data_IF_839246016469
#
_entry.id   IF_839246016469
#
_cell.length_a   1.000
_cell.length_b   1.000
_cell.length_c   1.000
_cell.angle_alpha   90.00
_cell.angle_beta   90.00
_cell.angle_gamma   90.00
#
_symmetry.space_group_name_H-M   'P 1'
#
loop_
_entity.id
_entity.type
_entity.pdbx_description
1 polymer ?
#
# COMPACT_ATOMS: atom_id res chain seq x y z
N UNK A 1 5.58 -29.50 11.85
CA UNK A 1 6.50 -29.65 11.23
C UNK A 1 7.46 -30.97 11.79
N UNK A 2 8.45 -31.50 10.34
CA UNK A 2 9.31 -32.31 10.94
C UNK A 2 10.78 -31.63 11.09
N UNK A 3 11.58 -32.09 12.02
CA UNK A 3 12.67 -31.41 12.59
C UNK A 3 13.24 -31.14 11.54
N UNK A 4 13.57 -32.44 10.35
CA UNK A 4 14.37 -32.20 9.15
C UNK A 4 14.38 -30.87 8.28
N UNK A 5 13.15 -29.83 8.20
CA UNK A 5 13.25 -29.21 6.69
C UNK A 5 13.74 -27.74 7.64
N UNK A 6 14.34 -27.53 8.92
CA UNK A 6 14.44 -26.48 9.47
C UNK A 6 16.05 -26.42 8.68
N UNK A 7 16.18 -24.85 8.68
CA UNK A 7 17.28 -24.46 8.27
C UNK A 7 18.01 -23.74 9.02
N UNK A 8 19.51 -24.38 10.07
CA UNK A 8 20.14 -23.64 11.28
C UNK A 8 21.36 -23.18 11.01
N UNK A 9 21.62 -22.48 11.58
CA UNK A 9 23.34 -21.34 11.25
C UNK A 9 24.24 -22.01 12.50
N UNK A 10 24.95 -22.61 12.65
CA UNK A 10 25.66 -22.57 13.85
C UNK A 10 26.86 -21.40 13.78
N UNK A 11 26.82 -20.07 14.56
CA UNK A 11 28.15 -19.76 14.03
C UNK A 11 28.83 -19.33 15.49
N UNK A 12 30.28 -19.69 15.66
CA UNK A 12 30.98 -19.36 16.80
C UNK A 12 32.72 -19.49 16.16
N UNK A 13 33.63 -18.74 16.78
CA UNK A 13 35.02 -18.89 16.05
C UNK A 13 35.68 -20.06 16.92
N UNK A 14 35.08 -20.76 17.47
CA UNK A 14 36.03 -22.20 18.15
C UNK A 14 35.38 -23.41 17.04
N UNK A 15 36.62 -24.11 16.44
CA UNK A 15 35.85 -25.02 15.67
C UNK A 15 35.45 -26.19 16.49
N UNK A 16 35.90 -26.54 18.14
CA UNK A 16 35.67 -27.36 18.32
C UNK A 16 33.69 -27.12 18.97
N UNK A 17 33.69 -25.95 19.59
CA UNK A 17 32.04 -25.66 20.00
C UNK A 17 31.33 -25.90 18.87
N UNK A 18 31.28 -25.39 17.65
CA UNK A 18 30.69 -25.77 16.29
C UNK A 18 30.33 -27.44 16.41
N UNK A 19 31.44 -27.82 16.57
CA UNK A 19 31.13 -29.45 16.48
C UNK A 19 30.18 -30.10 17.58
N UNK A 20 30.23 -29.87 18.70
CA UNK A 20 29.43 -29.77 20.21
C UNK A 20 28.22 -29.68 19.32
N UNK A 21 27.98 -28.41 19.53
CA UNK A 21 26.75 -28.00 19.21
C UNK A 21 25.74 -28.68 17.97
N UNK A 22 26.79 -28.50 16.66
CA UNK A 22 25.95 -29.51 15.53
C UNK A 22 25.94 -31.00 15.85
N UNK A 23 26.80 -31.83 16.57
CA UNK A 23 26.70 -33.30 16.84
C UNK A 23 25.39 -33.42 17.99
N UNK A 24 25.28 -32.31 18.98
CA UNK A 24 23.80 -32.71 20.00
C UNK A 24 22.47 -32.35 18.86
N UNK A 25 22.29 -30.67 18.08
CA UNK A 25 21.45 -31.13 16.98
C UNK A 25 20.82 -32.11 15.82
N UNK A 26 22.12 -32.49 15.34
CA UNK A 26 22.23 -34.15 14.77
C UNK A 26 21.16 -34.60 15.55
N UNK A 27 21.79 -35.24 16.74
CA UNK A 27 21.32 -36.51 17.88
C UNK A 27 19.59 -36.19 17.58
N UNK A 28 19.18 -34.63 18.00
CA UNK A 28 18.29 -34.41 18.34
C UNK A 28 17.39 -34.11 16.87
N UNK A 29 17.66 -34.45 15.82
CA UNK A 29 16.97 -35.03 14.77
C UNK A 29 16.95 -33.84 13.47
N UNK A 30 18.01 -33.10 13.72
CA UNK A 30 18.10 -31.56 12.98
C UNK A 30 19.37 -31.97 11.39
N UNK A 31 18.46 -31.54 10.42
CA UNK A 31 19.45 -32.36 9.17
C UNK A 31 20.25 -30.97 9.02
N UNK A 32 19.32 -29.89 8.81
CA UNK A 32 19.65 -28.86 8.27
C UNK A 32 20.56 -27.72 8.51
N UNK A 33 21.65 -28.08 9.11
CA UNK A 33 22.59 -27.55 9.73
C UNK A 33 24.23 -26.51 9.14
N UNK A 34 23.99 -25.16 9.07
CA UNK A 34 25.11 -24.60 8.27
C UNK A 34 26.23 -24.59 9.30
N UNK A 35 27.57 -24.00 9.23
CA UNK A 35 28.47 -23.68 9.93
C UNK A 35 28.93 -22.25 9.59
N UNK A 36 29.09 -21.58 10.63
CA UNK A 36 29.88 -19.94 9.37
C UNK A 36 31.19 -20.23 10.96
N UNK A 37 32.01 -19.72 10.82
CA UNK A 37 33.22 -19.11 11.94
C UNK A 37 33.67 -18.30 12.06
N UNK A 38 32.42 -17.59 11.65
CA UNK A 38 32.72 -15.73 11.81
C UNK A 38 31.45 -15.57 11.62
N UNK A 39 30.84 -14.11 12.13
CA UNK A 39 29.78 -13.72 11.83
C UNK A 39 29.49 -12.90 10.68
N UNK A 40 30.62 -12.22 9.89
CA UNK A 40 30.67 -12.24 8.41
C UNK A 40 30.44 -13.58 7.48
N UNK A 41 30.90 -14.70 7.84
CA UNK A 41 30.68 -15.61 7.31
C UNK A 41 29.15 -16.14 7.01
N UNK A 42 28.32 -16.00 8.42
CA UNK A 42 27.24 -16.66 9.05
C UNK A 42 26.01 -15.26 8.22
N UNK A 43 26.34 -14.06 7.76
CA UNK A 43 25.78 -12.91 6.54
C UNK A 43 26.21 -13.89 5.47
N UNK A 44 27.28 -14.18 4.67
CA UNK A 44 27.27 -15.16 3.45
C UNK A 44 26.13 -16.18 3.41
N UNK A 45 26.37 -16.41 4.45
CA UNK A 45 25.60 -18.14 4.13
C UNK A 45 23.79 -17.50 4.00
N UNK A 46 23.29 -16.54 4.98
CA UNK A 46 21.72 -16.02 4.89
C UNK A 46 21.65 -15.30 3.57
N UNK A 47 22.94 -14.85 2.58
CA UNK A 47 23.09 -14.10 1.33
C UNK A 47 22.25 -15.33 0.50
N UNK A 48 23.34 -16.49 0.69
CA UNK A 48 22.85 -17.70 -0.12
C UNK A 48 21.93 -18.48 0.05
N UNK A 49 21.25 -18.61 1.35
CA UNK A 49 19.95 -19.38 1.96
C UNK A 49 19.23 -18.78 3.08
N UNK A 50 18.02 -18.24 3.60
CA UNK A 50 17.71 -17.97 4.62
C UNK A 50 18.04 -19.16 5.49
N UNK A 51 17.63 -18.92 6.83
CA UNK A 51 17.47 -19.80 7.48
C UNK A 51 16.77 -19.38 8.75
N UNK A 52 16.08 -20.19 9.41
CA UNK A 52 14.83 -20.38 10.51
C UNK A 52 15.65 -19.64 11.58
N UNK A 53 16.87 -20.58 12.19
CA UNK A 53 17.54 -20.20 13.78
C UNK A 53 18.77 -20.24 13.15
N UNK A 54 19.32 -18.46 13.87
CA UNK A 54 20.74 -18.56 14.01
C UNK A 54 21.30 -19.22 15.15
N UNK A 55 21.93 -19.91 15.80
CA UNK A 55 22.94 -20.37 17.30
C UNK A 55 24.54 -19.23 17.20
N UNK A 56 24.32 -18.17 17.54
CA UNK A 56 25.60 -17.37 17.76
C UNK A 56 26.29 -17.42 18.37
N UNK A 57 27.85 -17.64 18.52
CA UNK A 57 28.30 -17.59 20.08
C UNK A 57 28.12 -15.82 20.33
N UNK A 58 28.25 -15.44 22.01
CA UNK A 58 28.02 -13.72 22.27
C UNK A 58 29.31 -13.12 21.73
N UNK A 59 30.67 -13.96 22.29
CA UNK A 59 32.28 -13.33 21.83
C UNK A 59 32.75 -14.12 20.82
N UNK A 60 32.81 -12.89 20.11
CA UNK A 60 33.48 -13.37 18.42
C UNK A 60 34.49 -12.03 18.25
N UNK A 61 35.36 -12.84 17.30
CA UNK A 61 36.65 -11.52 17.06
C UNK A 61 35.51 -10.65 15.67
N UNK A 62 35.93 -9.70 15.77
CA UNK A 62 35.55 -8.35 14.73
C UNK A 62 33.97 -8.18 14.45
N UNK A 63 33.51 -9.37 15.40
CA UNK A 63 31.79 -8.19 15.26
C UNK A 63 31.03 -9.86 15.86
N UNK A 64 30.80 -9.32 16.90
CA UNK A 64 30.39 -10.09 18.06
C UNK A 64 28.71 -10.69 18.18
N UNK A 65 28.34 -11.01 18.70
CA UNK A 65 26.40 -12.33 19.05
C UNK A 65 25.85 -10.70 18.47
N UNK A 66 25.59 -9.70 19.66
CA UNK A 66 24.88 -8.39 19.23
C UNK A 66 24.99 -7.82 17.76
N UNK A 67 25.93 -7.21 17.79
CA UNK A 67 26.44 -6.82 16.52
C UNK A 67 26.03 -7.29 15.21
N UNK A 68 26.19 -8.98 15.47
CA UNK A 68 25.45 -9.39 14.10
C UNK A 68 23.77 -9.57 14.64
N UNK A 69 23.18 -9.58 14.89
CA UNK A 69 21.89 -9.85 15.31
C UNK A 69 21.32 -8.58 14.99
N UNK A 70 21.70 -7.20 15.08
CA UNK A 70 21.44 -5.81 14.68
C UNK A 70 21.67 -5.92 13.16
N UNK A 71 22.75 -6.42 12.57
CA UNK A 71 22.59 -6.90 10.96
C UNK A 71 21.49 -7.75 10.50
N UNK A 72 21.43 -8.70 11.37
CA UNK A 72 20.15 -9.80 11.14
C UNK A 72 18.84 -8.94 10.64
N UNK A 73 18.40 -8.30 12.26
CA UNK A 73 17.39 -7.57 11.83
C UNK A 73 16.85 -6.62 10.85
N UNK A 74 17.94 -5.95 10.66
CA UNK A 74 18.00 -4.98 9.59
C UNK A 74 17.46 -5.39 8.14
N UNK A 75 18.83 -6.69 7.90
CA UNK A 75 18.09 -7.78 6.91
C UNK A 75 16.99 -8.06 6.86
N UNK A 76 16.37 -9.06 7.71
CA UNK A 76 14.88 -9.23 8.05
C UNK A 76 13.78 -8.25 8.14
N UNK A 77 13.83 -7.29 8.43
CA UNK A 77 13.00 -6.11 7.76
C UNK A 77 13.15 -5.70 6.41
N UNK A 78 14.29 -5.61 5.81
CA UNK A 78 14.57 -5.59 4.24
C UNK A 78 13.93 -6.48 3.48
N UNK A 79 13.99 -7.34 4.05
CA UNK A 79 13.84 -8.47 3.48
C UNK A 79 11.88 -8.94 3.33
N UNK A 80 11.60 -8.69 4.40
CA UNK A 80 10.40 -8.83 4.93
C UNK A 80 10.10 -10.25 5.73
N UNK A 81 11.33 -11.00 6.46
CA UNK A 81 11.41 -12.28 7.11
C UNK A 81 11.49 -12.33 8.13
N UNK A 82 11.92 -13.54 8.86
CA UNK A 82 12.12 -13.62 10.42
C UNK A 82 12.79 -14.36 10.47
N UNK A 83 14.09 -14.07 11.33
CA UNK A 83 14.99 -15.14 11.54
C UNK A 83 15.65 -15.30 12.79
N UNK A 84 14.98 -16.47 13.44
CA UNK A 84 15.19 -16.81 15.38
C UNK A 84 16.73 -16.25 15.83
N UNK A 85 17.08 -16.35 16.30
CA UNK A 85 18.25 -15.89 17.40
C UNK A 85 18.61 -16.20 18.30
N UNK A 86 19.11 -16.84 18.56
CA UNK A 86 19.59 -17.71 20.04
C UNK A 86 21.31 -17.28 20.57
N UNK A 87 21.49 -16.81 21.53
CA UNK A 87 23.01 -16.42 21.69
C UNK A 87 23.54 -17.20 22.63
N UNK A 88 24.62 -18.02 22.50
CA UNK A 88 25.45 -19.15 22.96
C UNK A 88 26.28 -18.06 24.04
N UNK A 89 26.28 -17.69 25.66
CA UNK A 89 27.18 -17.18 26.54
C UNK A 89 27.77 -17.85 27.65
N UNK A 90 29.16 -17.11 27.75
CA UNK A 90 29.80 -17.70 29.00
C UNK A 90 29.41 -17.16 30.31
N UNK A 91 29.03 -16.11 30.29
CA UNK A 91 29.10 -14.97 30.77
C UNK A 91 27.63 -15.27 31.70
N UNK A 92 27.11 -14.89 32.73
CA UNK A 92 26.49 -14.71 34.00
C UNK A 92 25.98 -13.38 34.61
N UNK A 93 25.12 -12.67 33.44
CA UNK A 93 24.80 -10.78 34.22
C UNK A 93 23.46 -11.07 33.70
N UNK A 94 22.76 -10.19 34.64
CA UNK A 94 21.16 -9.96 34.22
C UNK A 94 21.26 -9.22 33.46
N UNK A 95 22.27 -7.86 33.26
CA UNK A 95 22.47 -6.68 32.98
C UNK A 95 22.53 -7.19 31.33
N UNK A 96 23.34 -7.99 30.93
CA UNK A 96 23.84 -8.73 29.78
C UNK A 96 22.17 -9.63 28.74
N UNK A 97 21.70 -9.83 29.92
CA UNK A 97 20.77 -10.19 29.25
C UNK A 97 19.61 -9.32 28.63
N UNK A 98 19.15 -8.56 29.45
CA UNK A 98 18.49 -7.58 29.15
C UNK A 98 19.20 -6.27 28.05
N UNK A 99 20.11 -6.60 27.77
CA UNK A 99 20.83 -5.89 26.78
C UNK A 99 20.62 -6.70 25.29
N UNK A 100 20.57 -8.11 25.84
CA UNK A 100 20.67 -9.01 24.58
C UNK A 100 18.86 -8.94 23.80
N UNK A 101 18.37 -8.63 24.84
CA UNK A 101 16.88 -8.58 24.56
C UNK A 101 16.46 -7.64 23.62
N UNK A 102 16.82 -6.16 23.81
CA UNK A 102 16.93 -4.52 23.35
C UNK A 102 17.49 -5.03 22.07
N UNK A 103 18.83 -5.71 21.98
CA UNK A 103 18.94 -5.90 20.25
C UNK A 103 17.99 -6.86 19.72
N UNK A 104 17.26 -7.64 20.30
CA UNK A 104 16.09 -8.43 19.58
C UNK A 104 16.77 -9.74 19.56
N UNK A 105 17.47 -10.35 20.04
CA UNK A 105 18.01 -11.75 20.43
C UNK A 105 16.28 -12.11 21.10
N UNK A 106 16.02 -13.63 20.15
CA UNK A 106 15.06 -14.02 20.48
C UNK A 106 15.13 -15.23 22.09
N UNK A 107 16.33 -15.84 22.30
CA UNK A 107 16.51 -16.90 23.50
C UNK A 107 18.27 -16.97 23.79
N UNK A 108 18.73 -17.02 24.95
CA UNK A 108 19.90 -17.17 25.34
C UNK A 108 20.39 -18.76 25.87
N UNK A 109 21.52 -19.04 25.61
CA UNK A 109 21.81 -20.64 26.25
C UNK A 109 23.17 -20.74 27.14
N UNK A 110 23.67 -20.91 27.86
CA UNK A 110 25.10 -21.16 28.56
C UNK A 110 25.62 -22.35 27.62
N UNK A 111 26.82 -21.58 27.66
CA UNK A 111 27.76 -23.03 27.35
C UNK A 111 28.70 -23.47 28.35
N UNK A 112 28.83 -24.68 28.37
CA UNK A 112 28.57 -25.25 27.12
C UNK A 112 27.12 -26.12 27.28
N UNK A 113 26.37 -25.93 25.85
CA UNK A 113 24.58 -26.24 25.90
C UNK A 113 24.48 -27.62 26.87
N UNK A 114 23.44 -27.81 27.57
CA UNK A 114 22.59 -29.01 27.61
C UNK A 114 21.91 -29.29 26.30
N UNK A 115 22.43 -31.03 25.50
CA UNK A 115 21.93 -31.37 24.40
C UNK A 115 20.29 -31.05 24.14
N UNK A 116 19.64 -31.42 25.44
CA UNK A 116 18.08 -31.55 25.55
C UNK A 116 17.69 -30.31 26.03
N UNK A 117 18.14 -29.61 26.47
CA UNK A 117 18.01 -27.71 26.76
C UNK A 117 18.35 -27.20 25.50
N UNK A 118 19.28 -27.47 24.71
CA UNK A 118 19.66 -26.79 23.49
C UNK A 118 18.32 -27.11 22.27
N UNK A 119 17.85 -28.84 22.47
CA UNK A 119 17.25 -29.28 20.98
C UNK A 119 15.57 -28.35 21.82
N UNK A 120 15.04 -28.09 22.95
CA UNK A 120 14.05 -27.73 23.43
C UNK A 120 13.67 -26.15 22.48
N UNK A 121 15.00 -25.16 22.96
CA UNK A 121 14.96 -24.02 22.97
C UNK A 121 15.11 -23.68 21.27
N UNK A 122 15.97 -24.89 20.70
CA UNK A 122 15.53 -24.82 19.14
C UNK A 122 14.51 -24.93 18.29
N UNK A 123 13.71 -25.59 19.05
CA UNK A 123 12.55 -25.70 18.37
C UNK A 123 11.25 -25.14 19.05
N UNK A 124 11.50 -24.08 20.07
CA UNK A 124 10.44 -23.41 20.55
C UNK A 124 10.85 -22.13 19.44
N UNK A 125 12.19 -21.64 19.18
CA UNK A 125 12.95 -20.39 18.09
C UNK A 125 12.17 -20.99 17.01
N UNK A 126 12.28 -21.95 16.60
CA UNK A 126 11.91 -22.53 14.85
C UNK A 126 10.72 -21.98 14.51
N UNK A 127 9.40 -22.30 15.83
CA UNK A 127 8.47 -22.63 15.63
C UNK A 127 7.68 -20.93 15.61
N UNK A 128 8.66 -20.07 16.06
CA UNK A 128 8.16 -18.78 16.39
C UNK A 128 8.50 -18.31 15.08
N UNK A 129 10.06 -18.58 14.62
CA UNK A 129 10.69 -18.08 13.31
C UNK A 129 9.19 -18.22 12.32
N UNK A 130 8.65 -19.68 12.14
CA UNK A 130 7.91 -20.17 11.12
C UNK A 130 6.76 -19.78 10.95
N UNK A 131 6.10 -19.48 12.78
CA UNK A 131 4.42 -18.57 12.78
C UNK A 131 4.84 -16.84 12.15
N UNK A 132 5.60 -16.30 12.74
CA UNK A 132 6.18 -14.83 12.33
C UNK A 132 6.26 -15.00 10.35
N UNK A 133 6.90 -15.60 9.76
CA UNK A 133 7.17 -16.15 8.19
C UNK A 133 5.67 -16.10 7.53
N UNK A 134 5.21 -17.37 7.98
CA UNK A 134 3.77 -17.20 7.67
C UNK A 134 2.81 -16.57 8.20
N UNK A 135 2.68 -15.68 9.07
CA UNK A 135 1.87 -14.10 8.97
C UNK A 135 2.59 -13.16 8.43
N UNK A 136 4.10 -12.75 7.93
CA UNK A 136 4.05 -11.95 7.21
C UNK A 136 3.91 -12.12 5.87
N UNK A 137 3.74 -13.53 5.28
CA UNK A 137 3.85 -14.08 3.73
C UNK A 137 1.86 -13.55 3.42
N UNK A 138 0.89 -14.04 4.68
CA UNK A 138 -0.34 -13.89 4.98
C UNK A 138 -0.69 -12.35 4.68
N UNK A 139 -0.02 -11.71 5.03
CA UNK A 139 -0.13 -10.21 5.07
C UNK A 139 0.11 -9.42 3.77
N UNK A 140 1.43 -9.82 3.09
CA UNK A 140 2.18 -9.78 2.09
C UNK A 140 0.23 -9.99 0.79
N UNK A 141 0.27 -11.21 1.01
CA UNK A 141 -1.18 -11.83 -0.46
C UNK A 141 -2.09 -10.80 0.06
N UNK A 142 -2.58 -11.01 1.36
CA UNK A 142 -3.72 -9.79 1.50
C UNK A 142 -3.36 -8.52 0.93
N UNK A 143 -2.33 -7.94 0.84
CA UNK A 143 -2.23 -6.47 0.25
C UNK A 143 -1.99 -6.88 -0.76
N UNK A 144 -1.90 -7.82 -1.48
CA UNK A 144 -1.67 -8.00 -3.02
C UNK A 144 -3.56 -8.20 -3.53
N UNK A 145 -4.12 -8.89 -2.66
CA UNK A 145 -5.33 -9.24 -2.58
C UNK A 145 -6.40 -7.62 -3.10
N UNK A 146 -5.92 -7.04 -2.19
CA UNK A 146 -6.96 -5.79 -1.52
C UNK A 146 -6.29 -5.06 -3.09
N UNK A 147 -4.95 -4.80 -3.60
CA UNK A 147 -4.56 -3.93 -4.43
C UNK A 147 -5.90 -4.77 -5.87
N UNK A 148 -5.20 -5.71 -6.02
CA UNK A 148 -5.95 -6.57 -7.22
C UNK A 148 -7.26 -6.29 -7.38
N UNK A 149 -8.14 -6.44 -6.20
CA UNK A 149 -9.49 -5.84 -5.94
C UNK A 149 -9.85 -4.63 -6.49
N UNK A 150 -9.04 -3.99 -5.63
CA UNK A 150 -8.91 -2.04 -5.81
C UNK A 150 -8.73 -1.36 -7.83
N UNK A 151 -7.52 -2.62 -8.16
CA UNK A 151 -7.72 -2.66 -9.35
C UNK A 151 -9.13 -3.01 -10.74
N UNK A 152 -9.83 -3.64 -10.07
CA UNK A 152 -11.08 -4.28 -10.49
C UNK A 152 -12.23 -3.95 -10.00
N UNK A 153 -12.30 -3.12 -9.00
CA UNK A 153 -13.09 -1.75 -8.82
C UNK A 153 -13.62 -1.20 -9.52
N UNK A 154 -15.37 -0.88 -9.94
CA UNK A 154 -15.37 0.23 -10.85
C UNK A 154 -15.80 1.11 -9.54
N UNK A 155 -15.42 1.13 -8.52
CA UNK A 155 -16.09 2.36 -7.45
C UNK A 155 -14.51 2.81 -6.91
N UNK A 156 -14.46 4.23 -6.50
CA UNK A 156 -14.14 4.82 -5.49
C UNK A 156 -14.51 4.68 -4.23
N UNK A 157 -13.46 4.37 -3.12
CA UNK A 157 -13.99 3.62 -2.26
C UNK A 157 -14.54 4.96 -0.78
N UNK A 158 -13.64 5.65 -1.43
CA UNK A 158 -14.03 7.03 -0.33
C UNK A 158 -15.51 7.53 -0.81
N UNK A 159 -16.10 7.98 -2.08
CA UNK A 159 -17.01 8.58 -2.13
C UNK A 159 -18.30 7.74 -2.81
N UNK A 160 -17.72 6.61 -3.07
CA UNK A 160 -18.98 5.82 -3.68
C UNK A 160 -18.86 6.14 -4.82
N UNK A 161 -18.61 7.05 -5.49
CA UNK A 161 -18.54 7.40 -7.42
C UNK A 161 -17.93 6.23 -7.83
N UNK A 162 -18.23 6.29 -9.48
CA UNK A 162 -17.54 5.40 -9.91
C UNK A 162 -15.89 5.70 -10.14
N UNK A 163 -15.15 5.08 -10.16
CA UNK A 163 -13.56 5.41 -10.31
C UNK A 163 -13.09 6.06 -12.00
N UNK A 164 -11.90 6.05 -11.84
CA UNK A 164 -11.50 6.29 -12.88
C UNK A 164 -11.50 5.49 -14.43
N UNK A 165 -11.01 4.33 -13.85
CA UNK A 165 -11.32 3.08 -14.97
C UNK A 165 -13.39 3.01 -15.42
N UNK A 166 -13.93 3.11 -14.48
CA UNK A 166 -15.31 3.45 -14.88
C UNK A 166 -15.65 4.16 -15.39
N UNK A 167 -15.25 5.20 -15.28
CA UNK A 167 -15.31 6.60 -16.36
C UNK A 167 -14.48 6.51 -17.82
N UNK A 168 -13.58 5.97 -17.80
CA UNK A 168 -12.77 5.31 -19.44
C UNK A 168 -13.47 4.56 -19.96
N UNK A 169 -14.43 3.19 -18.85
CA UNK A 169 -15.16 2.19 -19.55
C UNK A 169 -16.70 2.92 -20.22
N UNK A 170 -17.09 4.10 -19.30
CA UNK A 170 -18.63 4.44 -20.52
C UNK A 170 -17.90 5.93 -21.28
N UNK A 171 -16.94 6.22 -20.85
CA UNK A 171 -16.60 6.78 -22.09
C UNK A 171 -16.63 6.12 -23.40
N UNK A 172 -16.11 5.39 -23.72
CA UNK A 172 -15.41 4.15 -25.08
C UNK A 172 -16.61 3.74 -25.26
N UNK A 173 -17.88 3.72 -24.05
CA UNK A 173 -19.26 3.01 -24.55
C UNK A 173 -19.95 4.28 -25.47
N UNK A 174 -20.44 5.43 -24.76
CA UNK A 174 -21.24 6.54 -25.48
C UNK A 174 -20.47 7.08 -26.03
N UNK A 175 -19.01 7.02 -26.14
CA UNK A 175 -18.29 7.42 -27.69
C UNK A 175 -19.03 6.92 -29.10
N UNK A 176 -18.97 5.54 -29.03
CA UNK A 176 -18.93 4.50 -30.01
C UNK A 176 -20.48 4.75 -30.43
N UNK A 177 -21.58 4.81 -29.32
CA UNK A 177 -22.84 5.06 -29.17
C UNK A 177 -23.40 6.49 -30.07
N UNK A 178 -22.53 7.48 -29.50
CA UNK A 178 -22.65 9.26 -30.35
C UNK A 178 -22.31 8.85 -32.13
N UNK A 179 -21.28 8.08 -32.01
CA UNK A 179 -20.91 8.12 -33.37
C UNK A 179 -21.85 7.17 -34.57
N UNK A 180 -22.37 6.66 -33.82
CA UNK A 180 -23.22 5.71 -34.70
C UNK A 180 -24.44 6.02 -34.91
N UNK A 181 -24.97 7.16 -34.11
CA UNK A 181 -26.29 7.46 -33.78
C UNK A 181 -26.74 8.90 -33.94
N UNK A 182 -25.44 9.84 -34.11
CA UNK A 182 -25.49 11.39 -34.33
C UNK A 182 -25.64 12.11 -33.27
N UNK A 183 -25.53 11.50 -31.87
CA UNK A 183 -25.88 11.71 -30.27
C UNK A 183 -24.33 12.85 -30.44
N UNK A 184 -24.44 13.30 -28.82
CA UNK A 184 -23.38 14.12 -28.34
C UNK A 184 -22.90 13.59 -27.05
N UNK A 185 -21.81 13.54 -26.82
CA UNK A 185 -21.22 13.40 -25.37
C UNK A 185 -20.67 14.41 -25.03
N UNK A 186 -20.48 15.05 -23.35
CA UNK A 186 -20.33 16.03 -22.64
C UNK A 186 -19.32 15.42 -21.50
N UNK A 187 -18.26 15.56 -20.72
CA UNK A 187 -17.57 15.35 -20.20
C UNK A 187 -17.17 16.77 -19.32
N UNK A 188 -17.74 17.35 -18.63
CA UNK A 188 -16.78 18.07 -17.10
C UNK A 188 -16.16 17.38 -16.68
N UNK A 189 -14.78 18.25 -16.55
CA UNK A 189 -14.03 17.45 -15.00
C UNK A 189 -13.81 18.53 -14.46
N UNK A 190 -14.08 18.61 -12.98
CA UNK A 190 -14.34 19.42 -11.90
C UNK A 190 -13.42 19.37 -10.85
N UNK A 191 -12.63 20.15 -10.13
CA UNK A 191 -11.67 20.10 -9.31
C UNK A 191 -12.17 21.58 -8.06
N UNK A 192 -12.09 21.02 -6.91
CA UNK A 192 -12.89 21.80 -5.75
C UNK A 192 -11.60 22.33 -5.42
N UNK A 193 -11.78 24.11 -5.82
CA UNK A 193 -11.26 25.20 -5.12
C UNK A 193 -11.03 24.60 -3.66
N UNK A 194 -9.63 25.48 -3.52
CA UNK A 194 -9.52 25.21 -1.99
C UNK A 194 -9.03 23.86 -1.35
N UNK A 195 -9.06 22.97 -1.91
CA UNK A 195 -9.29 21.25 -1.08
C UNK A 195 -7.86 21.21 -0.52
N UNK A 196 -6.70 21.73 -0.97
CA UNK A 196 -5.35 21.78 -0.09
C UNK A 196 -5.53 22.77 0.93
N UNK A 197 -5.86 23.76 0.83
CA UNK A 197 -6.82 24.42 2.51
C UNK A 197 -7.13 23.94 3.27
N UNK A 198 -8.14 23.42 2.95
CA UNK A 198 -9.50 22.49 3.14
C UNK A 198 -8.43 21.71 4.68
N UNK A 199 -7.72 20.92 3.63
CA UNK A 199 -6.68 19.61 3.97
C UNK A 199 -5.52 20.12 5.24
N UNK A 200 -4.84 21.26 5.08
CA UNK A 200 -4.28 21.85 5.79
C UNK A 200 -4.86 22.26 7.06
N UNK A 201 -5.95 23.09 7.28
CA UNK A 201 -6.57 24.09 8.35
C UNK A 201 -7.27 22.86 9.17
N UNK A 202 -8.10 22.35 8.30
CA UNK A 202 -9.17 21.31 9.18
C UNK A 202 -8.77 19.53 9.00
N UNK A 203 -7.62 19.49 8.77
CA UNK A 203 -7.17 17.81 8.66
C UNK A 203 -7.87 17.56 7.45
N UNK A 204 -7.45 15.95 7.38
CA UNK A 204 -7.77 15.27 6.01
C UNK A 204 -9.01 14.38 6.06
N UNK A 205 -9.59 14.05 7.40
CA UNK A 205 -11.48 13.32 7.78
C UNK A 205 -12.25 14.33 7.33
N UNK A 206 -11.95 15.90 7.29
CA UNK A 206 -12.90 17.13 6.89
C UNK A 206 -12.61 17.52 5.44
N UNK A 207 -11.64 16.84 5.14
CA UNK A 207 -11.58 17.08 3.50
C UNK A 207 -12.18 15.64 2.87
N UNK A 208 -12.03 14.65 3.48
CA UNK A 208 -12.74 13.81 2.74
C UNK A 208 -14.04 13.63 2.94
N UNK A 209 -14.96 14.24 4.39
CA UNK A 209 -16.45 14.91 4.89
C UNK A 209 -16.95 15.62 3.10
N UNK A 210 -15.56 16.32 3.14
CA UNK A 210 -16.19 17.21 1.42
C UNK A 210 -16.36 16.77 0.26
N UNK A 211 -15.66 16.21 -0.01
CA UNK A 211 -15.66 14.78 -1.12
C UNK A 211 -16.70 14.12 -1.24
N UNK A 212 -17.14 13.48 0.14
CA UNK A 212 -18.13 12.86 -0.43
C UNK A 212 -19.27 13.38 -0.60
N UNK A 213 -19.51 14.75 0.55
CA UNK A 213 -20.72 16.00 0.04
C UNK A 213 -20.59 16.08 -1.34
N UNK A 214 -19.29 16.39 -2.10
CA UNK A 214 -19.39 17.14 -3.60
C UNK A 214 -20.03 15.99 -4.08
N UNK A 215 -19.48 14.88 -4.31
CA UNK A 215 -20.40 13.31 -4.90
C UNK A 215 -21.52 13.27 -4.80
N UNK A 216 -22.30 13.52 -3.35
CA UNK A 216 -23.76 13.32 -3.37
C UNK A 216 -24.43 14.81 -3.72
N UNK A 217 -24.12 15.88 -4.05
CA UNK A 217 -24.51 17.28 -4.64
C UNK A 217 -24.12 16.74 -6.01
N UNK A 218 -23.19 16.42 -6.97
CA UNK A 218 -23.04 16.23 -8.28
C UNK A 218 -24.57 15.07 -8.85
N UNK A 219 -24.55 14.47 -7.88
CA UNK A 219 -25.98 13.37 -7.52
C UNK A 219 -26.83 13.39 -7.50
N UNK A 220 -27.18 14.73 -7.23
CA UNK A 220 -28.90 15.57 -7.30
C UNK A 220 -28.86 16.43 -8.46
N UNK A 221 -27.58 16.86 -9.04
CA UNK A 221 -27.45 17.87 -10.36
C UNK A 221 -27.70 16.98 -11.55
N UNK A 222 -26.93 16.21 -11.62
CA UNK A 222 -27.44 15.28 -13.03
C UNK A 222 -28.24 14.17 -13.14
N UNK A 223 -28.97 13.84 -14.48
CA UNK A 223 -29.68 12.66 -14.77
C UNK A 223 -29.59 12.12 -13.83
N UNK A 224 -30.15 10.27 -13.55
CA UNK A 224 -29.74 9.45 -13.09
C UNK A 224 -28.95 8.35 -14.56
N UNK A 225 -29.25 8.42 -15.73
CA UNK A 225 -28.58 8.19 -16.02
C UNK A 225 -27.23 8.58 -16.50
N UNK A 226 -26.49 9.54 -16.08
CA UNK A 226 -25.59 10.84 -16.24
C UNK A 226 -24.46 9.87 -15.17
N UNK A 227 -23.25 10.04 -16.06
CA UNK A 227 -22.28 8.90 -15.07
C UNK A 227 -21.29 10.11 -14.33
N UNK A 228 -20.85 9.17 -13.08
CA UNK A 228 -20.09 10.42 -11.64
C UNK A 228 -19.35 9.18 -11.46
N UNK A 229 -17.56 9.88 -12.02
CA UNK A 229 -16.81 9.09 -11.10
C UNK A 229 -15.85 10.37 -10.20
N UNK A 230 -15.02 9.89 -9.64
CA UNK A 230 -13.87 10.70 -8.51
C UNK A 230 -12.43 10.00 -9.86
N UNK A 231 -11.90 10.78 -10.25
CA UNK A 231 -10.68 10.45 -10.97
C UNK A 231 -9.51 10.76 -9.68
N UNK A 232 -8.12 10.66 -10.51
CA UNK A 232 -7.23 10.58 -9.81
C UNK A 232 -7.24 12.32 -8.53
N UNK A 233 -6.56 12.25 -7.38
CA UNK A 233 -6.07 13.43 -6.56
C UNK A 233 -7.62 13.98 -6.65
N UNK A 234 -8.47 14.84 -6.61
CA UNK A 234 -9.92 15.89 -6.17
C UNK A 234 -10.91 16.42 -6.83
N UNK A 235 -9.74 15.25 -8.31
CA UNK A 235 -11.23 15.46 -9.65
C UNK A 235 -11.89 14.63 -9.31
N UNK A 236 -13.23 15.38 -10.00
CA UNK A 236 -14.32 14.89 -10.34
C UNK A 236 -14.90 14.36 -11.73
N UNK A 237 -15.43 13.59 -12.18
CA UNK A 237 -15.85 14.08 -13.54
C UNK A 237 -17.35 13.60 -13.80
N UNK A 238 -17.88 14.48 -14.66
CA UNK A 238 -19.41 14.11 -15.04
C UNK A 238 -19.45 13.70 -16.13
N UNK A 239 -19.95 12.31 -17.01
CA UNK A 239 -20.31 11.91 -17.88
C UNK A 239 -22.02 12.34 -18.61
N UNK A 240 -22.29 13.08 -20.04
CA UNK A 240 -23.55 13.22 -20.08
C UNK A 240 -23.35 12.97 -21.30
N UNK A 241 -24.86 11.76 -21.88
CA UNK A 241 -24.66 11.46 -22.89
C UNK A 241 -26.46 12.28 -23.62
N UNK A 242 -26.14 12.51 -24.98
CA UNK A 242 -27.74 13.02 -25.30
C UNK A 242 -27.64 12.73 -26.95
N UNK A 243 -28.66 12.17 -27.18
CA UNK A 243 -29.81 11.41 -28.04
C UNK A 243 -29.51 11.83 -29.59
N UNK A 244 -29.44 13.71 -29.78
CA UNK A 244 -28.95 14.57 -30.63
C UNK A 244 -28.17 15.50 -30.17
N UNK A 245 -27.16 15.23 -31.31
CA UNK A 245 -25.82 16.63 -31.27
C UNK A 245 -26.42 18.05 -30.54
N UNK A 246 -27.58 18.09 -30.94
CA UNK A 246 -28.27 19.72 -30.77
C UNK A 246 -28.76 19.86 -29.33
N UNK A 247 -28.98 18.84 -28.59
CA UNK A 247 -29.60 18.98 -27.38
C UNK A 247 -28.75 19.23 -26.49
N UNK A 248 -27.67 19.76 -26.58
CA UNK A 248 -26.03 20.23 -25.11
C UNK A 248 -26.48 21.19 -25.11
N UNK A 249 -26.54 21.84 -24.16
CA UNK A 249 -26.86 23.43 -23.21
C UNK A 249 -25.82 23.59 -22.32
N UNK A 250 -25.64 24.84 -22.58
CA UNK A 250 -24.10 25.17 -21.82
C UNK A 250 -24.79 25.20 -20.19
N UNK A 251 -26.42 25.53 -20.10
CA UNK A 251 -26.95 25.51 -18.71
C UNK A 251 -27.32 24.40 -17.93
N UNK A 252 -26.57 23.26 -18.69
CA UNK A 252 -26.58 21.65 -17.73
C UNK A 252 -25.25 22.15 -16.84
N UNK A 253 -24.45 22.49 -17.00
CA UNK A 253 -22.78 23.06 -16.56
C UNK A 253 -23.21 23.97 -15.44
N UNK A 254 -23.95 25.08 -15.99
CA UNK A 254 -23.94 26.36 -15.10
C UNK A 254 -25.09 25.51 -13.60
N UNK A 255 -26.08 24.76 -14.00
CA UNK A 255 -26.50 23.90 -12.67
C UNK A 255 -26.00 22.80 -12.14
N UNK A 256 -24.69 22.74 -12.45
CA UNK A 256 -23.42 21.40 -11.75
C UNK A 256 -22.95 22.68 -10.96
N UNK A 257 -22.61 23.72 -11.24
CA UNK A 257 -21.68 24.52 -10.78
C UNK A 257 -22.48 25.36 -8.94
N UNK A 258 -23.67 25.64 -9.89
CA UNK A 258 -24.78 26.22 -9.05
C UNK A 258 -25.13 25.42 -7.96
N UNK A 259 -25.58 23.73 -8.02
CA UNK A 259 -25.71 23.05 -7.20
C UNK A 259 -24.17 22.67 -6.15
N UNK A 260 -23.24 23.27 -6.79
CA UNK A 260 -22.03 22.75 -5.84
C UNK A 260 -21.63 24.27 -4.95
N UNK A 261 -22.40 25.40 -5.27
CA UNK A 261 -21.84 26.89 -4.34
C UNK A 261 -23.05 26.89 -3.82
N UNK A 262 -24.40 26.53 -4.34
CA UNK A 262 -25.27 27.51 -3.20
C UNK A 262 -25.47 27.39 -1.18
N UNK A 263 -24.75 26.60 -1.02
CA UNK A 263 -24.43 26.12 0.24
C UNK A 263 -23.54 25.43 0.79
N UNK A 264 -23.25 25.91 2.16
CA UNK A 264 -21.95 25.07 2.45
C UNK A 264 -22.16 23.70 2.92
N UNK A 265 -20.56 23.11 3.11
CA UNK A 265 -20.58 21.62 3.50
C UNK A 265 -21.01 21.18 4.58
N UNK A 266 -21.70 20.51 5.04
CA UNK A 266 -21.52 20.35 6.69
C UNK A 266 -20.74 19.24 6.79
N UNK A 267 -19.98 19.90 7.21
CA UNK A 267 -19.05 18.67 8.34
C UNK A 267 -18.90 18.53 9.74
N UNK A 268 -18.15 17.74 10.48
CA UNK A 268 -17.98 17.39 11.81
C UNK A 268 -17.20 18.56 12.63
N UNK A 269 -16.76 19.22 11.86
CA UNK A 269 -16.29 20.72 12.29
C UNK A 269 -16.34 21.58 11.91
N UNK A 270 -17.22 22.01 11.09
CA UNK A 270 -18.14 23.23 10.54
C UNK A 270 -19.19 23.53 9.50
N UNK A 271 -19.17 24.09 8.94
CA UNK A 271 -20.02 24.33 7.85
C UNK A 271 -19.00 25.10 6.69
N UNK A 272 -18.33 23.94 5.51
CA UNK A 272 -17.51 24.85 4.69
C UNK A 272 -17.90 25.58 3.47
N UNK A 273 -17.63 26.61 3.21
CA UNK A 273 -17.87 27.11 1.81
C UNK A 273 -16.83 26.61 0.86
N UNK A 274 -17.41 26.05 -0.63
CA UNK A 274 -16.36 25.11 -1.67
C UNK A 274 -17.02 25.83 -2.74
N UNK A 275 -16.18 26.18 -3.53
CA UNK A 275 -16.22 26.09 -4.80
C UNK A 275 -15.53 25.39 -5.52
N UNK A 276 -16.11 25.05 -7.31
CA UNK A 276 -15.39 23.98 -7.86
C UNK A 276 -15.15 24.79 -9.46
N UNK A 277 -13.89 25.02 -9.84
CA UNK A 277 -13.27 25.24 -11.34
C UNK A 277 -13.87 24.06 -12.55
N UNK A 278 -14.45 23.88 -13.07
CA UNK A 278 -15.18 23.09 -14.12
C UNK A 278 -14.21 23.09 -15.58
N UNK A 279 -13.89 22.31 -16.34
CA UNK A 279 -13.35 22.33 -17.85
C UNK A 279 -14.34 20.95 -18.56
N UNK A 280 -14.91 21.87 -19.54
CA UNK A 280 -16.04 21.02 -19.96
C UNK A 280 -15.45 20.84 -21.61
N UNK A 281 -15.76 19.41 -22.10
CA UNK A 281 -15.52 19.03 -23.45
C UNK A 281 -16.70 18.18 -23.92
N UNK A 282 -17.17 19.08 -25.11
CA UNK A 282 -18.31 18.26 -25.88
C UNK A 282 -18.02 17.65 -27.46
N UNK A 283 -18.44 16.25 -27.19
CA UNK A 283 -17.82 15.72 -28.59
C UNK A 283 -19.22 15.37 -29.63
N UNK A 284 -19.54 15.85 -30.75
CA UNK A 284 -20.36 15.45 -31.69
C UNK A 284 -20.23 14.68 -32.05
N UNK A 285 -20.97 13.35 -32.14
CA UNK A 285 -21.31 12.30 -33.05
C UNK A 285 -21.10 12.00 -34.38
N UNK A 286 -21.00 13.58 -35.30
CA UNK A 286 -20.99 13.54 -36.54
C UNK A 286 -19.42 14.02 -37.23
N UNK A 287 -18.84 14.55 -35.78
CA UNK A 287 -17.72 14.86 -36.22
C UNK A 287 -16.30 13.20 -36.02
N UNK A 288 -15.08 13.23 -36.33
CA UNK A 288 -14.29 12.44 -36.32
C UNK A 288 -14.27 11.82 -34.72
N UNK A 289 -14.33 10.09 -34.96
CA UNK A 289 -14.35 9.32 -33.37
C UNK A 289 -12.75 9.75 -32.46
N UNK A 290 -13.33 10.24 -31.63
CA UNK A 290 -11.87 10.08 -30.54
C UNK A 290 -12.17 9.29 -29.21
N UNK A 291 -10.64 8.79 -29.32
CA UNK A 291 -10.21 7.99 -27.79
C UNK A 291 -11.32 8.42 -26.96
N UNK A 292 -11.41 7.68 -25.62
CA UNK A 292 -11.57 8.48 -24.41
C UNK A 292 -10.37 9.07 -23.61
N UNK A 293 -9.58 8.42 -24.23
CA UNK A 293 -7.98 9.08 -23.53
C UNK A 293 -7.69 10.12 -24.34
N UNK A 294 -7.92 11.02 -25.18
CA UNK A 294 -8.40 12.65 -26.09
C UNK A 294 -9.21 12.83 -25.54
N UNK A 295 -10.86 12.69 -25.40
CA UNK A 295 -11.72 13.07 -24.48
C UNK A 295 -11.51 13.87 -23.13
N UNK A 296 -10.54 13.03 -22.40
CA UNK A 296 -9.95 13.49 -20.75
C UNK A 296 -8.89 14.49 -21.24
N UNK A 297 -8.06 14.19 -21.80
CA UNK A 297 -7.25 15.31 -22.12
C UNK A 297 -7.67 16.50 -22.65
N UNK A 298 -8.71 16.75 -23.40
CA UNK A 298 -8.92 17.84 -23.90
C UNK A 298 -10.03 18.35 -22.56
N UNK A 299 -11.05 18.22 -21.88
CA UNK A 299 -11.19 18.42 -20.56
C UNK A 299 -10.76 18.40 -19.54
N UNK A 300 -9.72 18.03 -19.52
CA UNK A 300 -8.50 18.21 -18.28
C UNK A 300 -7.85 19.86 -18.93
N UNK A 301 -7.67 19.91 -20.50
CA UNK A 301 -7.05 21.37 -20.88
C UNK A 301 -7.63 22.30 -20.89
N UNK A 302 -9.16 22.22 -20.67
CA UNK A 302 -9.90 23.27 -20.20
C UNK A 302 -10.19 23.47 -18.73
N UNK A 303 -9.98 22.33 -18.11
CA UNK A 303 -9.80 22.63 -16.20
C UNK A 303 -8.80 23.38 -15.71
N UNK A 304 -7.82 23.22 -16.62
CA UNK A 304 -6.76 24.10 -16.38
C UNK A 304 -6.89 25.50 -17.00
N UNK A 305 -7.43 25.67 -17.93
CA UNK A 305 -7.81 27.39 -18.30
C UNK A 305 -9.17 27.86 -17.47
N UNK A 306 -9.77 27.19 -16.67
CA UNK A 306 -10.58 27.59 -15.46
C UNK A 306 -10.23 27.40 -14.72
N UNK A 307 -9.22 26.95 -14.11
CA UNK A 307 -8.53 27.38 -12.72
C UNK A 307 -7.31 28.44 -13.13
N UNK A 308 -7.00 28.64 -14.50
CA UNK A 308 -6.40 29.93 -14.89
C UNK A 308 -7.42 31.18 -14.69
N UNK A 309 -8.42 31.30 -14.63
CA UNK A 309 -9.30 32.52 -15.03
C UNK A 309 -9.77 32.34 -13.41
N UNK A 310 -9.27 32.23 -12.51
CA UNK A 310 -9.75 32.22 -11.04
C UNK A 310 -11.00 30.99 -10.92
N UNK A 311 -10.95 30.79 -9.25
CA UNK A 311 -11.83 29.92 -8.85
C UNK A 311 -13.16 30.20 -9.01
N UNK A 312 -14.21 29.37 -9.20
CA UNK A 312 -15.43 28.95 -9.82
C UNK A 312 -15.54 28.85 -11.35
N UNK A 313 -14.83 28.60 -12.05
CA UNK A 313 -15.11 29.22 -13.15
C UNK A 313 -15.15 27.68 -14.05
N UNK A 314 -15.74 27.87 -15.17
CA UNK A 314 -15.86 27.23 -16.59
C UNK A 314 -15.23 27.65 -17.87
N UNK A 315 -14.97 26.60 -18.13
CA UNK A 315 -13.88 27.13 -19.18
C UNK A 315 -14.76 25.29 -20.99
N UNK A 316 -15.16 25.80 -21.68
CA UNK A 316 -15.25 25.06 -22.88
C UNK A 316 -14.92 24.75 -23.55
#
# INVERSE_FOLDING_TARGET
>A
MKNKDLSIIIVDDLQFSRIVVKTALKKAGYDGVRLADSATQALGLLQEQSADVILADWMMPEMDGLELTDRIRQRDEEAGTYTAIILLTANEGIDLLVEAFEHGVDDYLRKPPNPHELAARVNAAARIAVMQNDLLETSRQMEDTIKHLEQVAMIDPLTGAGNRRFMKSQLKNQLLEASSRNGGVCLAILEIDQLKQIREQHGLDIANEVLIGMQRRLRRSVRPTDAIAKLDGDLFAVLMHYTNVDNYKASSIERLRGGINQRPFKTSASDIKVSASIGVYYYRGDEEIISAKEMINRAMNKLDEAIDKGNDSISY
#
